data_IF_644690857736
#
_entry.id   IF_644690857736
#
_cell.length_a   1.000
_cell.length_b   1.000
_cell.length_c   1.000
_cell.angle_alpha   90.00
_cell.angle_beta   90.00
_cell.angle_gamma   90.00
#
_symmetry.space_group_name_H-M   'P 1'
#
loop_
_entity.id
_entity.type
_entity.pdbx_description
1 polymer ?
#
# COMPACT_ATOMS: atom_id res chain seq x y z
N UNK A 1 26.16 -17.36 -21.31
CA UNK A 1 25.68 -16.18 -21.71
C UNK A 1 24.34 -16.03 -21.02
N UNK A 2 24.43 -14.70 -20.21
CA UNK A 2 23.75 -14.46 -18.79
C UNK A 2 22.55 -13.97 -19.45
N UNK A 3 21.20 -14.09 -18.91
CA UNK A 3 20.15 -14.01 -18.88
C UNK A 3 20.00 -12.96 -18.01
N UNK A 4 19.98 -11.86 -18.83
CA UNK A 4 19.60 -10.17 -18.26
C UNK A 4 18.34 -10.68 -17.62
N UNK A 5 17.68 -10.58 -16.16
CA UNK A 5 16.82 -10.49 -15.57
C UNK A 5 16.14 -9.51 -16.24
N UNK A 6 14.75 -9.58 -16.62
CA UNK A 6 13.63 -8.52 -17.18
C UNK A 6 13.60 -7.66 -15.64
N UNK A 7 13.84 -6.65 -16.23
CA UNK A 7 13.39 -5.36 -15.02
C UNK A 7 12.04 -5.20 -15.33
N UNK A 8 11.21 -6.20 -14.53
CA UNK A 8 9.88 -5.93 -14.63
C UNK A 8 9.63 -4.76 -14.57
N UNK A 9 8.88 -3.76 -15.01
CA UNK A 9 8.70 -2.60 -14.93
C UNK A 9 7.16 -2.26 -14.35
N UNK A 10 7.81 -2.40 -13.33
CA UNK A 10 6.67 -1.69 -11.98
C UNK A 10 5.78 -0.27 -12.96
N UNK A 11 4.94 0.00 -13.30
CA UNK A 11 4.66 1.28 -13.83
C UNK A 11 4.04 2.02 -12.46
N UNK A 12 4.64 2.37 -11.60
CA UNK A 12 4.60 3.16 -10.70
C UNK A 12 3.99 4.54 -10.80
N UNK A 13 4.28 4.78 -11.64
CA UNK A 13 4.65 6.64 -12.64
C UNK A 13 3.25 6.65 -12.89
N UNK A 14 2.02 5.79 -13.59
CA UNK A 14 0.85 6.08 -13.45
C UNK A 14 -0.19 5.01 -12.46
N UNK A 15 0.45 4.61 -11.56
CA UNK A 15 -0.43 4.49 -11.24
C UNK A 15 -1.42 5.00 -10.03
N UNK A 16 -2.75 5.66 -9.98
CA UNK A 16 -3.34 7.04 -9.59
C UNK A 16 -3.68 6.14 -7.66
N UNK A 17 -2.97 7.56 -6.78
CA UNK A 17 -3.46 7.27 -5.52
C UNK A 17 -4.78 6.53 -5.44
N UNK A 18 -5.89 6.68 -5.83
CA UNK A 18 -7.35 6.39 -5.46
C UNK A 18 -7.60 5.64 -7.00
N UNK A 19 -7.81 4.05 -6.83
CA UNK A 19 -8.85 3.41 -7.88
C UNK A 19 -9.78 3.26 -7.95
N UNK A 20 -10.73 4.31 -8.46
CA UNK A 20 -12.34 5.05 -8.64
C UNK A 20 -12.60 3.44 -9.14
N UNK A 21 -12.18 2.89 -10.07
CA UNK A 21 -13.05 1.71 -10.90
C UNK A 21 -13.52 0.40 -9.97
N UNK A 22 -12.13 0.03 -9.08
CA UNK A 22 -12.70 -0.53 -7.69
C UNK A 22 -13.19 -0.05 -6.57
N UNK A 23 -13.13 1.18 -6.24
CA UNK A 23 -13.97 1.65 -5.30
C UNK A 23 -15.61 1.49 -5.72
N UNK A 24 -16.18 1.83 -7.08
CA UNK A 24 -17.35 1.84 -8.11
C UNK A 24 -17.76 0.57 -7.77
N UNK A 25 -17.05 -0.40 -8.20
CA UNK A 25 -17.50 -1.88 -8.20
C UNK A 25 -17.80 -1.77 -6.16
N UNK A 26 -17.10 -1.61 -5.59
CA UNK A 26 -17.09 -1.93 -4.35
C UNK A 26 -18.70 -1.49 -3.79
N UNK A 27 -18.74 -0.15 -4.00
CA UNK A 27 -20.12 0.77 -3.62
C UNK A 27 -21.08 -0.47 -4.40
N UNK A 28 -20.96 -0.73 -5.60
CA UNK A 28 -22.17 -1.68 -6.09
C UNK A 28 -22.80 -3.14 -5.94
N UNK A 29 -21.23 -3.47 -4.93
CA UNK A 29 -21.11 -5.08 -4.35
C UNK A 29 -21.85 -4.63 -2.86
N UNK A 30 -21.34 -3.91 -2.54
CA UNK A 30 -21.49 -3.46 -1.12
C UNK A 30 -22.30 -2.75 -0.06
N UNK A 31 -22.64 -1.55 -1.39
CA UNK A 31 -23.61 -0.24 -0.49
C UNK A 31 -22.01 0.55 -0.48
N UNK A 32 -22.28 1.85 -0.56
CA UNK A 32 -21.61 2.92 -0.02
C UNK A 32 -21.53 3.11 1.57
N UNK A 33 -22.05 2.79 2.45
CA UNK A 33 -22.18 2.62 3.62
C UNK A 33 -21.15 1.26 4.50
N UNK A 34 -20.95 0.34 3.83
CA UNK A 34 -20.17 -0.27 4.00
C UNK A 34 -18.85 0.22 3.69
N UNK A 35 -18.40 0.07 2.17
CA UNK A 35 -17.65 0.80 2.01
C UNK A 35 -16.37 1.53 2.79
N UNK A 36 -17.69 2.96 3.11
CA UNK A 36 -17.32 3.73 4.26
C UNK A 36 -16.85 3.18 5.36
N UNK A 37 -17.36 2.37 6.05
CA UNK A 37 -17.17 1.58 6.90
C UNK A 37 -15.27 1.00 7.34
N UNK A 38 -15.42 0.68 5.74
CA UNK A 38 -14.08 -0.50 4.97
C UNK A 38 -12.90 0.33 5.03
N UNK A 39 -12.88 1.56 4.96
CA UNK A 39 -12.35 2.48 5.03
C UNK A 39 -11.94 3.57 6.04
N UNK A 40 -12.84 3.44 6.73
CA UNK A 40 -12.69 4.20 8.18
C UNK A 40 -11.84 3.24 9.28
N UNK A 41 -12.15 1.79 9.58
CA UNK A 41 -11.35 0.72 9.86
C UNK A 41 -9.85 0.87 9.63
N UNK A 42 -9.93 0.80 8.23
CA UNK A 42 -8.27 0.81 7.19
C UNK A 42 -7.62 2.37 8.50
N UNK A 43 -8.34 3.31 8.09
CA UNK A 43 -7.64 4.08 8.54
C UNK A 43 -7.35 4.63 10.20
N UNK A 44 -7.97 3.65 10.91
CA UNK A 44 -7.88 3.75 12.09
C UNK A 44 -6.40 2.79 12.14
N UNK A 45 -6.53 1.33 11.46
CA UNK A 45 -5.47 0.21 11.64
C UNK A 45 -4.04 1.16 11.50
N UNK A 46 -4.12 2.18 10.11
CA UNK A 46 -2.83 2.34 9.48
C UNK A 46 -1.94 3.31 9.93
N UNK A 47 -2.13 4.43 10.85
CA UNK A 47 -1.52 5.01 11.75
C UNK A 47 -0.32 3.09 12.78
N UNK A 48 -0.70 2.28 13.33
CA UNK A 48 0.18 1.51 14.26
C UNK A 48 0.88 0.42 12.89
N UNK A 49 -0.18 0.03 11.95
CA UNK A 49 0.89 -0.71 10.60
C UNK A 49 1.96 0.13 10.28
N UNK A 50 1.84 1.44 9.76
CA UNK A 50 2.77 2.20 9.68
C UNK A 50 3.76 2.50 10.61
N UNK A 51 3.77 2.48 11.67
CA UNK A 51 5.00 2.72 12.88
C UNK A 51 5.86 1.27 13.38
N UNK A 52 4.48 0.37 12.79
CA UNK A 52 5.44 -0.59 12.93
C UNK A 52 6.51 -1.48 11.48
N UNK A 53 5.76 -0.99 10.51
CA UNK A 53 7.05 -0.27 9.46
C UNK A 53 7.87 0.00 9.34
N UNK A 54 8.39 1.04 9.99
CA UNK A 54 8.89 1.88 10.16
C UNK A 54 9.81 1.39 11.47
N UNK A 55 9.59 1.07 12.55
CA UNK A 55 10.25 -0.36 13.20
C UNK A 55 11.17 -0.69 12.93
N UNK A 56 10.59 -2.01 12.58
CA UNK A 56 11.45 -2.54 11.29
C UNK A 56 12.63 -2.38 10.53
N UNK A 57 12.09 -1.37 9.79
CA UNK A 57 13.09 -0.53 8.65
C UNK A 57 14.24 -0.25 9.48
N UNK A 58 13.99 0.43 10.43
CA UNK A 58 14.77 1.04 11.44
C UNK A 58 15.70 0.39 12.25
N UNK A 59 15.23 -1.16 12.45
CA UNK A 59 15.99 -2.46 13.21
C UNK A 59 16.47 -2.88 11.89
N UNK A 60 15.85 -2.84 10.68
CA UNK A 60 16.50 -3.59 9.43
C UNK A 60 16.18 -5.32 9.76
N UNK A 61 15.13 -5.40 10.31
CA UNK A 61 14.76 -6.54 10.66
C UNK A 61 14.16 -7.22 9.16
N UNK A 62 14.67 -7.60 7.95
CA UNK A 62 13.93 -7.80 6.97
C UNK A 62 12.91 -9.11 6.41
N UNK A 63 13.11 -9.94 7.79
CA UNK A 63 11.78 -10.90 7.62
C UNK A 63 10.67 -10.52 7.90
N UNK A 64 10.66 -9.52 9.12
CA UNK A 64 9.55 -8.71 9.66
C UNK A 64 8.98 -7.32 9.09
N UNK A 65 10.12 -6.61 8.40
CA UNK A 65 9.03 -5.47 7.56
C UNK A 65 8.90 -6.08 6.26
N UNK A 66 9.47 -7.06 5.64
CA UNK A 66 8.92 -7.94 3.94
C UNK A 66 7.16 -8.22 4.75
N UNK A 67 6.32 -8.91 5.85
CA UNK A 67 5.66 -9.10 6.39
C UNK A 67 4.78 -7.89 6.58
N UNK A 68 5.33 -7.21 7.56
CA UNK A 68 4.64 -5.83 7.56
C UNK A 68 3.69 -4.78 6.40
N UNK A 69 4.84 -4.80 5.61
CA UNK A 69 5.22 -4.60 4.29
C UNK A 69 3.40 -4.82 3.30
N UNK A 70 3.42 -6.27 3.26
CA UNK A 70 2.66 -7.21 2.91
C UNK A 70 1.10 -6.73 3.19
N UNK A 71 1.00 -7.12 4.52
CA UNK A 71 -0.42 -6.64 5.30
C UNK A 71 -0.77 -5.17 5.36
N UNK A 72 0.15 -4.30 5.35
CA UNK A 72 -0.15 -2.34 4.96
C UNK A 72 -0.68 -2.67 3.45
N UNK A 73 0.12 -3.14 2.62
CA UNK A 73 -0.35 -3.28 1.10
C UNK A 73 -1.70 -4.02 0.65
N UNK A 74 -1.82 -4.98 1.45
CA UNK A 74 -2.88 -5.76 1.09
C UNK A 74 -4.19 -4.85 1.61
N UNK A 75 -4.22 -4.38 2.64
CA UNK A 75 -4.90 -3.61 2.97
C UNK A 75 -5.70 -2.22 2.14
N UNK A 76 -4.22 -1.43 1.94
CA UNK A 76 -4.31 -0.44 0.85
C UNK A 76 -4.92 -1.04 -0.53
N UNK A 77 -4.84 -2.23 -0.87
CA UNK A 77 -5.67 -2.94 -1.86
C UNK A 77 -7.25 -2.45 -1.67
N UNK A 78 -7.60 -3.54 -0.93
CA UNK A 78 -9.05 -3.55 -0.55
C UNK A 78 -9.45 -2.09 -0.33
N UNK A 79 -8.92 -0.75 0.40
CA UNK A 79 -9.68 0.47 0.52
C UNK A 79 -9.63 1.19 -1.27
N UNK A 80 -9.13 0.83 -2.31
CA UNK A 80 -8.32 1.23 -3.30
C UNK A 80 -7.26 2.13 -3.19
N UNK A 81 -6.51 1.95 -2.77
CA UNK A 81 -5.25 2.81 -2.65
C UNK A 81 -4.06 1.89 -3.17
N UNK A 82 -4.27 1.97 -4.78
CA UNK A 82 -3.94 1.27 -5.67
C UNK A 82 -2.07 1.85 -5.92
N UNK A 83 -1.75 2.77 -5.89
CA UNK A 83 -0.22 3.13 -5.46
C UNK A 83 0.29 2.65 -4.50
N UNK A 84 -0.41 2.87 -3.43
CA UNK A 84 0.12 2.69 -2.06
C UNK A 84 0.33 0.79 -2.13
N UNK A 85 -0.50 -0.06 -2.44
CA UNK A 85 -0.24 -1.14 -2.90
C UNK A 85 0.52 -1.86 -3.81
N UNK A 86 1.07 -1.05 -4.61
CA UNK A 86 2.02 -1.40 -5.76
C UNK A 86 3.23 -0.78 -5.31
N UNK A 87 3.76 0.22 -4.66
CA UNK A 87 4.21 0.34 -3.94
C UNK A 87 5.03 -0.68 -2.64
N UNK A 88 4.12 -1.10 -2.00
CA UNK A 88 4.44 -2.09 -1.30
C UNK A 88 4.56 -3.59 -1.47
N UNK A 89 4.37 -4.15 -3.21
CA UNK A 89 4.57 -5.08 -3.59
C UNK A 89 5.85 -5.31 -4.28
N UNK A 90 6.02 -4.04 -4.97
CA UNK A 90 7.60 -3.62 -5.40
C UNK A 90 9.07 -3.68 -3.92
N UNK A 91 8.51 -3.34 -2.77
CA UNK A 91 9.36 -3.58 -1.96
C UNK A 91 8.88 -4.86 -1.26
N UNK A 92 8.08 -5.32 -1.11
CA UNK A 92 7.81 -6.89 -1.13
C UNK A 92 8.73 -7.87 -1.78
N UNK A 93 8.69 -7.37 -3.22
CA UNK A 93 9.21 -8.37 -3.71
C UNK A 93 10.64 -8.36 -4.11
N UNK A 94 11.15 -7.08 -4.22
CA UNK A 94 13.08 -6.97 -3.37
C UNK A 94 13.24 -7.56 -2.60
N UNK A 95 12.59 -7.12 -1.30
CA UNK A 95 13.00 -8.13 -0.04
C UNK A 95 13.16 -9.67 -0.61
N UNK A 96 12.00 -10.35 -0.79
CA UNK A 96 11.89 -11.60 -1.59
C UNK A 96 12.81 -12.42 -1.99
N UNK A 97 13.26 -11.61 -3.33
CA UNK A 97 14.26 -11.99 -3.95
C UNK A 97 15.90 -11.38 -3.38
N UNK A 98 15.72 -11.03 -2.03
CA UNK A 98 17.34 -11.06 -1.67
C UNK A 98 17.94 -9.50 -1.66
N UNK A 99 17.32 -8.70 -2.43
CA UNK A 99 17.21 -7.70 -3.17
C UNK A 99 17.38 -6.42 -2.31
N UNK A 100 18.28 -6.91 -0.39
CA UNK A 100 17.83 -5.95 0.54
C UNK A 100 18.02 -4.57 0.28
N UNK A 101 18.73 -3.80 -0.29
CA UNK A 101 19.26 -2.27 -0.46
C UNK A 101 18.11 -1.53 -1.12
N UNK A 102 17.29 -2.79 -2.17
CA UNK A 102 15.98 -1.77 -2.88
C UNK A 102 15.18 -2.23 -2.41
N UNK A 103 14.73 -3.41 -1.85
CA UNK A 103 13.41 -3.67 -0.66
C UNK A 103 13.75 -2.20 0.39
N UNK A 104 14.69 -2.04 1.10
CA UNK A 104 14.66 -0.90 1.83
C UNK A 104 14.34 0.57 1.46
N UNK A 105 14.85 0.55 -0.06
CA UNK A 105 14.62 1.81 -0.50
C UNK A 105 13.21 1.87 -0.95
N UNK A 106 12.47 0.81 -1.24
CA UNK A 106 11.00 0.58 -1.61
C UNK A 106 9.97 1.19 -0.47
N UNK A 107 10.75 0.19 0.10
CA UNK A 107 10.08 0.61 1.95
C UNK A 107 10.07 2.13 2.10
N UNK A 108 10.89 2.73 2.55
CA UNK A 108 11.19 3.91 2.85
C UNK A 108 10.53 5.07 1.84
N UNK A 109 10.49 5.07 0.50
CA UNK A 109 9.48 5.39 -0.43
C UNK A 109 8.04 5.04 -0.27
N UNK A 110 7.53 3.51 0.39
CA UNK A 110 5.99 3.46 0.63
C UNK A 110 6.06 4.36 2.41
N UNK A 111 6.69 4.67 3.20
CA UNK A 111 6.76 5.04 4.07
C UNK A 111 6.74 7.03 4.08
N UNK A 112 6.86 7.28 2.98
CA UNK A 112 7.15 8.65 2.46
C UNK A 112 5.76 8.72 1.72
N UNK A 113 4.74 8.18 1.37
CA UNK A 113 3.82 8.50 0.91
C UNK A 113 2.40 8.10 1.25
N UNK A 114 2.83 7.33 2.49
CA UNK A 114 1.39 6.77 3.22
C UNK A 114 0.80 7.55 3.55
N UNK A 115 1.40 8.49 4.00
CA UNK A 115 0.46 10.10 4.41
C UNK A 115 -0.40 10.85 3.82
N UNK A 116 0.18 11.04 2.48
CA UNK A 116 -0.45 11.45 1.91
C UNK A 116 -1.74 10.72 0.87
N UNK A 117 -1.42 9.68 0.75
CA UNK A 117 -2.03 8.10 0.59
C UNK A 117 -3.59 8.58 1.33
N UNK A 118 -3.53 7.99 2.89
CA UNK A 118 -4.37 8.29 3.84
C UNK A 118 -5.41 9.59 3.73
N UNK A 119 -4.92 10.49 3.76
CA UNK A 119 -5.50 11.93 3.17
C UNK A 119 -6.59 11.61 2.36
N UNK A 120 -5.78 10.84 1.21
CA UNK A 120 -7.34 10.82 -0.09
C UNK A 120 -7.99 10.10 0.34
N UNK A 121 -7.34 8.98 1.12
CA UNK A 121 -8.77 7.75 1.58
C UNK A 121 -9.70 8.10 2.52
N UNK A 122 -9.07 9.36 2.99
CA UNK A 122 -10.08 10.10 4.02
C UNK A 122 -11.06 10.99 3.60
N UNK A 123 -10.53 11.73 2.89
CA UNK A 123 -11.42 12.78 1.49
C UNK A 123 -13.04 12.03 1.08
N UNK A 124 -12.77 10.03 0.60
CA UNK A 124 -12.80 9.80 -0.53
C UNK A 124 -14.60 9.44 0.53
N UNK A 125 -13.56 8.42 1.55
CA UNK A 125 -14.75 8.22 2.93
C UNK A 125 -15.64 9.65 3.10
N UNK A 126 -15.17 10.96 3.57
CA UNK A 126 -15.98 11.74 3.97
C UNK A 126 -16.91 12.26 2.51
N UNK A 127 -16.77 12.14 1.84
CA UNK A 127 -17.77 11.64 0.42
C UNK A 127 -18.69 11.25 -0.05
N UNK A 128 -18.62 10.48 0.88
CA UNK A 128 -19.54 8.70 0.49
C UNK A 128 -20.70 9.30 2.31
N UNK A 129 -21.17 10.13 2.25
CA UNK A 129 -22.11 10.90 3.55
C UNK A 129 -23.28 10.90 2.50
N UNK A 130 -24.13 10.79 3.30
CA UNK A 130 -25.45 10.75 3.11
C UNK A 130 -26.39 11.48 1.96
#
# INVERSE_FOLDING_TARGET
MTAHPEAESWPLEDTPTLDRGVLTAHINDLGAELVRQIAEKYLDDAPASVAAVRGALEAQDLPLLQKLIHRLGGGAQTVGLAALSAQARKAEHALRQGHNDEGIREATRLLARVGGDLTVLDEFRASLKD
#
